data_IF_631531923778
#
_entry.id   IF_631531923778
#
_cell.length_a   1.000
_cell.length_b   1.000
_cell.length_c   1.000
_cell.angle_alpha   90.00
_cell.angle_beta   90.00
_cell.angle_gamma   90.00
#
_symmetry.space_group_name_H-M   'P 1'
#
loop_
_entity.id
_entity.type
_entity.pdbx_description
1 polymer ?
#
# COMPACT_ATOMS: atom_id res chain seq x y z
N UNK A 1 49.64 17.44 -27.69
CA UNK A 1 48.11 17.03 -27.75
C UNK A 1 47.92 16.13 -26.17
N UNK A 2 47.51 16.64 -25.10
CA UNK A 2 47.25 16.06 -23.66
C UNK A 2 46.00 16.82 -23.67
N UNK A 3 44.86 17.41 -23.60
CA UNK A 3 43.67 18.29 -23.62
C UNK A 3 42.42 17.33 -23.52
N UNK A 4 42.66 17.13 -24.81
CA UNK A 4 41.35 15.72 -25.15
C UNK A 4 40.54 14.98 -24.27
N UNK A 5 41.10 14.09 -23.56
CA UNK A 5 41.27 13.03 -22.71
C UNK A 5 40.27 13.58 -21.59
N UNK A 6 40.70 14.50 -20.99
CA UNK A 6 40.11 15.02 -19.75
C UNK A 6 38.64 15.73 -20.07
N UNK A 7 38.23 15.66 -20.58
CA UNK A 7 37.12 16.48 -21.53
C UNK A 7 36.40 15.50 -21.76
N UNK A 8 36.98 13.87 -22.26
CA UNK A 8 35.81 12.81 -22.61
C UNK A 8 35.59 12.04 -21.44
N UNK A 9 36.40 12.28 -20.17
CA UNK A 9 36.41 11.94 -18.92
C UNK A 9 35.62 12.27 -18.37
N UNK A 10 35.61 14.13 -18.43
CA UNK A 10 33.98 14.95 -17.87
C UNK A 10 33.52 14.67 -18.31
N UNK A 11 32.77 14.60 -19.72
CA UNK A 11 31.42 14.70 -19.83
C UNK A 11 31.04 13.07 -19.71
N UNK A 12 31.55 11.93 -20.38
CA UNK A 12 30.99 10.62 -19.27
C UNK A 12 30.61 10.81 -17.64
N UNK A 13 31.69 11.66 -17.33
CA UNK A 13 31.18 11.33 -15.21
C UNK A 13 29.88 12.35 -15.15
N UNK A 14 29.70 13.26 -16.18
CA UNK A 14 28.40 13.95 -16.31
C UNK A 14 27.59 13.31 -16.64
N UNK A 15 27.41 12.64 -17.52
CA UNK A 15 26.24 11.75 -17.95
C UNK A 15 26.07 10.51 -17.25
N UNK A 16 26.94 10.03 -16.52
CA UNK A 16 26.92 9.13 -15.70
C UNK A 16 25.73 9.33 -14.30
N UNK A 17 26.37 10.73 -13.46
CA UNK A 17 25.89 11.58 -12.68
C UNK A 17 24.10 11.86 -13.28
N UNK A 18 23.90 12.65 -13.94
CA UNK A 18 22.91 12.81 -14.60
C UNK A 18 22.35 11.62 -14.82
N UNK A 19 22.47 10.68 -15.29
CA UNK A 19 22.04 8.90 -15.01
C UNK A 19 21.03 8.08 -13.96
N UNK A 20 22.03 8.31 -13.03
CA UNK A 20 22.08 7.97 -12.20
C UNK A 20 20.98 8.98 -10.92
N UNK A 21 21.04 9.76 -11.33
CA UNK A 21 19.86 11.25 -10.69
C UNK A 21 18.58 10.77 -11.09
N UNK A 22 18.34 10.38 -12.52
CA UNK A 22 17.10 9.63 -13.63
C UNK A 22 16.49 8.75 -13.20
N UNK A 23 17.88 7.61 -12.87
CA UNK A 23 17.39 6.39 -12.52
C UNK A 23 16.61 6.49 -10.74
N UNK A 24 17.78 6.86 -9.89
CA UNK A 24 17.53 7.13 -8.77
C UNK A 24 15.78 8.14 -8.78
N UNK A 25 15.68 8.83 -9.11
CA UNK A 25 14.00 9.52 -9.51
C UNK A 25 13.04 8.70 -9.67
N UNK A 26 13.20 7.77 -11.10
CA UNK A 26 11.92 6.60 -11.11
C UNK A 26 12.09 5.58 -10.21
N UNK A 27 13.27 5.16 -9.29
CA UNK A 27 12.58 4.05 -8.22
C UNK A 27 11.87 4.72 -7.34
N UNK A 28 12.43 5.71 -7.32
CA UNK A 28 11.58 6.57 -5.64
C UNK A 28 9.96 7.13 -6.09
N UNK A 29 9.42 7.22 -7.48
CA UNK A 29 8.52 7.15 -7.58
C UNK A 29 7.62 5.96 -7.79
N UNK A 30 8.01 4.97 -8.15
CA UNK A 30 7.85 3.55 -8.60
C UNK A 30 7.55 3.17 -6.75
N UNK A 31 8.47 3.48 -6.15
CA UNK A 31 8.16 3.30 -4.50
C UNK A 31 6.94 3.31 -3.88
N UNK A 32 6.55 4.94 -4.02
CA UNK A 32 5.93 5.73 -3.47
C UNK A 32 4.09 4.64 -4.22
N UNK A 33 4.69 5.09 -5.39
CA UNK A 33 3.38 4.47 -6.00
C UNK A 33 3.13 2.61 -6.00
N UNK A 34 4.13 2.03 -5.67
CA UNK A 34 3.79 0.55 -4.92
C UNK A 34 3.04 1.07 -3.90
N UNK A 35 3.61 1.44 -2.85
CA UNK A 35 3.47 1.78 -1.35
C UNK A 35 1.96 2.06 -1.56
N UNK A 36 0.98 3.45 -2.53
CA UNK A 36 0.17 3.73 -2.30
C UNK A 36 -0.45 2.50 -2.79
N UNK A 37 -0.49 1.67 -3.87
CA UNK A 37 -1.01 0.44 -4.16
C UNK A 37 -1.64 -0.42 -3.38
N UNK A 38 -0.28 -1.05 -2.48
CA UNK A 38 -0.32 -1.41 -1.32
C UNK A 38 -1.73 -1.02 -0.47
N UNK A 39 -1.74 -0.07 0.18
CA UNK A 39 -2.76 0.27 0.94
C UNK A 39 -3.99 0.22 0.32
N UNK A 40 -4.28 0.61 -0.69
CA UNK A 40 -5.75 0.48 -1.64
C UNK A 40 -5.61 -0.89 -1.48
N UNK A 41 -5.31 -1.80 -1.95
CA UNK A 41 -5.18 -3.20 -2.01
C UNK A 41 -6.13 -3.51 -0.87
N UNK A 42 -5.03 -3.54 0.53
CA UNK A 42 -5.52 -4.19 1.59
C UNK A 42 -6.48 -3.04 2.61
N UNK A 43 -6.62 -1.89 1.69
CA UNK A 43 -8.15 -1.35 2.26
C UNK A 43 -8.99 -1.80 1.37
N UNK A 44 -9.43 -2.10 0.60
CA UNK A 44 -10.25 -2.98 -0.54
C UNK A 44 -10.48 -4.41 -0.07
N UNK A 45 -9.51 -5.17 -0.07
CA UNK A 45 -9.87 -6.74 1.01
C UNK A 45 -10.43 -6.67 2.35
N UNK A 46 -10.18 -5.02 3.11
CA UNK A 46 -10.98 -4.89 4.11
C UNK A 46 -12.46 -5.20 3.78
N UNK A 47 -12.20 -4.13 3.28
CA UNK A 47 -13.86 -3.57 2.45
C UNK A 47 -14.83 -4.96 2.30
N UNK A 48 -14.13 -5.87 1.72
CA UNK A 48 -14.93 -7.42 1.40
C UNK A 48 -14.99 -8.02 2.58
N UNK A 49 -13.74 -8.17 3.52
CA UNK A 49 -14.03 -8.82 4.65
C UNK A 49 -15.35 -8.69 5.37
N UNK A 50 -15.08 -6.80 5.74
CA UNK A 50 -16.10 -6.62 6.25
C UNK A 50 -17.92 -6.81 5.44
N UNK A 51 -17.92 -7.02 3.95
CA UNK A 51 -19.45 -7.29 3.69
C UNK A 51 -19.51 -8.63 4.05
N UNK A 52 -18.37 -9.73 3.68
CA UNK A 52 -18.63 -11.18 4.20
C UNK A 52 -18.71 -11.33 5.30
N UNK A 53 -18.75 -10.75 6.04
CA UNK A 53 -18.57 -10.67 7.68
C UNK A 53 -20.29 -10.36 7.89
N UNK A 54 -20.65 -9.36 7.63
CA UNK A 54 -22.05 -8.62 7.54
C UNK A 54 -23.11 -9.79 6.70
N UNK A 55 -22.85 -10.42 5.71
CA UNK A 55 -23.21 -11.19 5.29
C UNK A 55 -23.69 -12.32 5.90
N UNK A 56 -22.66 -13.49 6.27
CA UNK A 56 -22.79 -14.13 7.47
C UNK A 56 -23.20 -13.26 8.75
N UNK A 57 -23.96 -12.57 8.56
CA UNK A 57 -24.41 -11.86 10.34
C UNK A 57 -23.65 -12.22 11.41
N UNK A 58 -22.19 -11.23 11.29
CA UNK A 58 -21.41 -11.31 12.45
C UNK A 58 -22.25 -10.29 13.19
N UNK A 59 -22.19 -10.95 14.67
CA UNK A 59 -22.79 -10.10 15.91
C UNK A 59 -21.61 -8.98 16.72
N UNK A 60 -21.91 -8.41 17.61
CA UNK A 60 -21.21 -7.38 18.39
C UNK A 60 -20.27 -8.29 19.02
N UNK A 61 -19.29 -7.92 19.28
CA UNK A 61 -17.65 -8.30 20.13
C UNK A 61 -17.35 -10.08 19.28
N UNK A 62 -18.06 -9.89 18.19
CA UNK A 62 -17.66 -11.77 17.72
C UNK A 62 -16.48 -11.22 16.61
N UNK A 63 -15.97 -12.81 16.64
CA UNK A 63 -14.71 -12.41 15.79
C UNK A 63 -15.32 -13.52 14.04
N UNK A 64 -14.90 -13.21 13.63
CA UNK A 64 -14.96 -14.61 12.06
C UNK A 64 -13.26 -14.26 11.78
N UNK A 65 -13.14 -15.39 10.99
CA UNK A 65 -11.72 -15.54 10.77
C UNK A 65 -11.74 -15.89 9.10
N UNK A 66 -11.91 -15.44 8.17
CA UNK A 66 -11.63 -15.97 6.48
C UNK A 66 -9.99 -16.38 6.21
N UNK A 67 -10.00 -16.62 4.94
CA UNK A 67 -8.78 -16.95 4.51
C UNK A 67 -7.44 -15.73 4.22
N UNK A 68 -8.23 -14.08 4.39
CA UNK A 68 -7.07 -13.44 3.86
C UNK A 68 -6.91 -12.17 5.19
N UNK A 69 -7.80 -12.83 6.24
CA UNK A 69 -7.84 -11.96 7.62
C UNK A 69 -8.86 -12.21 8.83
N UNK A 70 -8.70 -11.44 9.38
CA UNK A 70 -9.95 -11.62 10.83
C UNK A 70 -10.89 -10.23 10.70
N UNK A 71 -12.01 -10.25 10.90
CA UNK A 71 -12.44 -9.40 11.37
C UNK A 71 -13.54 -9.38 12.73
N UNK A 72 -13.24 -8.45 13.24
CA UNK A 72 -13.91 -8.08 14.88
C UNK A 72 -15.10 -7.00 14.35
N UNK A 73 -16.38 -7.48 14.85
CA UNK A 73 -17.51 -6.26 14.83
C UNK A 73 -17.66 -5.83 16.46
N UNK A 74 -17.30 -4.49 16.54
CA UNK A 74 -17.64 -3.62 17.71
C UNK A 74 -18.78 -2.99 17.50
N UNK A 75 -19.05 -2.25 18.38
CA UNK A 75 -21.10 -1.36 18.27
C UNK A 75 -20.98 -0.24 16.88
N UNK A 76 -19.90 0.09 17.22
CA UNK A 76 -19.84 1.32 16.20
C UNK A 76 -18.48 0.92 14.64
N UNK A 77 -17.68 0.14 14.96
CA UNK A 77 -16.35 0.00 13.98
C UNK A 77 -16.62 -1.65 13.78
N UNK A 78 -15.86 -2.08 12.30
CA UNK A 78 -15.60 -3.02 12.17
C UNK A 78 -13.85 -2.84 12.71
N UNK A 79 -13.14 -4.17 13.08
CA UNK A 79 -12.01 -3.85 13.30
C UNK A 79 -11.37 -5.58 12.48
N UNK A 80 -10.46 -4.91 11.75
CA UNK A 80 -9.59 -5.90 10.03
C UNK A 80 -8.46 -6.24 10.69
N UNK A 81 -7.73 -7.30 10.55
CA UNK A 81 -6.66 -7.97 10.87
C UNK A 81 -6.30 -8.74 9.77
N UNK A 82 -5.36 -8.16 8.73
CA UNK A 82 -5.54 -8.91 7.57
C UNK A 82 -4.13 -9.69 7.33
N UNK A 83 -4.18 -10.75 6.87
CA UNK A 83 -2.66 -11.25 7.26
C UNK A 83 -1.72 -10.45 6.42
N UNK A 84 -1.57 -10.36 5.69
CA UNK A 84 -0.72 -9.12 5.51
C UNK A 84 -0.13 -8.36 6.38
N UNK A 85 -0.53 -8.45 7.73
CA UNK A 85 -0.29 -8.13 9.24
C UNK A 85 -0.61 -6.54 9.51
N UNK A 86 -1.31 -5.90 7.82
CA UNK A 86 -2.09 -4.20 8.24
C UNK A 86 -3.27 -4.50 8.95
N UNK A 87 -3.65 -3.64 10.05
CA UNK A 87 -4.82 -3.62 11.00
C UNK A 87 -5.25 -2.43 10.51
N UNK A 88 -7.07 -2.87 10.09
CA UNK A 88 -7.78 -1.43 9.26
C UNK A 88 -8.88 -1.30 10.15
N UNK A 89 -9.45 -0.30 10.39
CA UNK A 89 -10.50 0.11 11.25
C UNK A 89 -11.67 0.68 10.39
N UNK A 90 -13.22 0.05 10.31
CA UNK A 90 -14.07 1.11 9.33
C UNK A 90 -14.95 1.32 10.22
N UNK A 91 -15.08 2.44 10.01
CA UNK A 91 -16.28 2.81 10.70
C UNK A 91 -17.89 2.41 9.63
N UNK A 92 -19.01 1.82 11.31
CA UNK A 92 -20.29 1.56 10.54
C UNK A 92 -20.87 3.10 10.02
N UNK A 93 -20.81 3.57 9.20
CA UNK A 93 -21.60 4.84 8.88
C UNK A 93 -23.29 4.21 8.70
N UNK A 94 -24.40 4.66 9.57
CA UNK A 94 -25.15 3.83 9.58
C UNK A 94 -26.03 5.44 8.29
N UNK A 95 -25.47 5.56 6.84
CA UNK A 95 -26.05 6.15 6.18
C UNK A 95 -26.56 5.17 4.91
N UNK A 96 -26.46 3.93 4.84
CA UNK A 96 -27.31 2.43 4.17
C UNK A 96 -28.24 1.21 4.69
N UNK A 97 -29.62 2.36 5.16
CA UNK A 97 -30.68 1.15 5.24
C UNK A 97 -31.44 1.95 4.28
#
# INVERSE_FOLDING_TARGET
MKKSGGYVIFSALTLLLIMGLIFGAQMYYYSVRASALKKTIDYKMAEILVNLAKTNNIENDEIIEFHDGTVKKDADKFRINLKSGEKITIMINEQEE
#
